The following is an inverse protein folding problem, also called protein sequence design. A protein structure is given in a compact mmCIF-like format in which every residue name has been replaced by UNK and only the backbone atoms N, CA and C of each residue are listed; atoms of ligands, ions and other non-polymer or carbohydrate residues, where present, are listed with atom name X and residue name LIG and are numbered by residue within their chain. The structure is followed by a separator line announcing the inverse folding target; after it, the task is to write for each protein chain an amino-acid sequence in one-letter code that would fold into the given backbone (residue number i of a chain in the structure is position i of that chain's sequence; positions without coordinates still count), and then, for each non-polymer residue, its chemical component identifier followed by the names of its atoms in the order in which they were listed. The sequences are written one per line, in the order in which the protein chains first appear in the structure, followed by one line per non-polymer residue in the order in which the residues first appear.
data_IF_841642406721
#
_entry.id   IF_841642406721
#
_cell.length_a   1.000
_cell.length_b   1.000
_cell.length_c   1.000
_cell.angle_alpha   90.00
_cell.angle_beta   90.00
_cell.angle_gamma   90.00
#
_symmetry.space_group_name_H-M   'P 1'
#
loop_
_entity.id
_entity.type
_entity.pdbx_description
1 polymer ?
#
# COMPACT_ATOMS: atom_id res chain seq x y z
N UNK A 1 -16.09 0.80 -5.27
CA UNK A 1 -15.09 -0.25 -5.05
C UNK A 1 -15.57 -0.92 -3.54
N UNK A 2 -16.18 -1.70 -3.29
CA UNK A 2 -16.23 -2.40 -1.81
C UNK A 2 -15.03 -2.90 -0.58
N UNK A 3 -13.77 -2.66 -1.45
CA UNK A 3 -12.64 -3.04 -0.83
C UNK A 3 -12.03 -2.18 -0.43
N UNK A 4 -12.19 -0.43 -0.41
CA UNK A 4 -11.14 0.45 -0.31
C UNK A 4 -11.65 0.76 1.41
N UNK A 5 -12.92 0.69 1.67
CA UNK A 5 -12.85 0.51 3.23
C UNK A 5 -11.96 -0.19 3.82
N UNK A 6 -12.15 -1.39 3.92
CA UNK A 6 -11.20 -2.69 4.24
C UNK A 6 -10.24 -2.51 4.59
N UNK A 7 -9.45 -1.95 3.24
CA UNK A 7 -8.04 -1.51 2.91
C UNK A 7 -7.51 0.16 3.85
N UNK A 8 -8.68 1.13 4.12
CA UNK A 8 -8.18 1.93 4.91
C UNK A 8 -7.98 1.83 6.44
N UNK A 9 -9.10 1.08 7.07
CA UNK A 9 -9.30 0.10 8.11
C UNK A 9 -8.24 -0.29 8.48
N UNK A 10 -7.28 -1.21 7.36
CA UNK A 10 -5.75 -1.76 8.29
C UNK A 10 -4.95 -1.31 7.94
N UNK A 11 -4.90 -0.11 7.18
CA UNK A 11 -4.02 0.90 7.35
C UNK A 11 -4.13 1.98 8.59
N UNK A 12 -5.18 1.83 9.11
CA UNK A 12 -5.37 2.96 10.37
C UNK A 12 -5.06 2.06 11.55
N UNK A 13 -5.18 0.99 11.83
CA UNK A 13 -4.92 -0.31 12.86
C UNK A 13 -3.11 -0.85 12.89
N UNK A 14 -2.35 0.15 11.42
CA UNK A 14 -0.77 -0.06 11.91
C UNK A 14 0.16 0.37 12.72
N UNK A 15 0.92 -0.73 13.68
CA UNK A 15 1.44 -0.60 14.73
C UNK A 15 2.62 0.21 14.54
N UNK A 16 2.69 0.18 13.65
CA UNK A 16 4.27 1.52 12.85
C UNK A 16 4.17 2.55 13.83
N UNK A 17 5.19 3.40 14.46
CA UNK A 17 5.24 3.98 15.52
C UNK A 17 6.18 5.57 14.97
N UNK A 18 6.87 5.45 13.69
CA UNK A 18 7.59 6.59 12.96
C UNK A 18 6.56 7.42 12.19
N UNK A 19 6.92 8.60 11.59
CA UNK A 19 6.00 9.15 11.01
C UNK A 19 5.86 8.79 9.33
N UNK A 20 4.15 8.65 8.69
CA UNK A 20 4.34 7.94 7.78
C UNK A 20 3.19 8.90 7.27
N UNK A 21 2.83 8.78 5.80
CA UNK A 21 1.47 9.66 4.98
C UNK A 21 1.17 8.31 4.55
N UNK A 22 -0.40 8.46 3.70
CA UNK A 22 -1.22 8.06 2.43
C UNK A 22 -1.88 8.92 1.46
N UNK A 23 -0.83 8.85 0.44
CA UNK A 23 -0.66 9.45 -0.50
C UNK A 23 -1.68 8.42 -1.84
N UNK A 24 -3.21 9.05 -2.21
CA UNK A 24 -4.07 8.11 -2.81
C UNK A 24 -4.23 8.72 -4.19
N UNK A 25 -4.59 8.70 -5.57
CA UNK A 25 -4.52 9.06 -6.59
C UNK A 25 -5.97 8.02 -6.95
N UNK A 26 -7.06 9.15 -6.87
CA UNK A 26 -8.39 8.42 -7.84
C UNK A 26 -7.97 9.00 -9.47
N UNK A 27 -8.07 7.86 -9.92
CA UNK A 27 -7.67 7.69 -11.28
C UNK A 27 -9.03 7.62 -12.18
N UNK A 28 -10.20 8.42 -11.74
CA UNK A 28 -11.33 8.16 -12.47
C UNK A 28 -12.12 7.22 -11.93
N UNK A 29 -12.21 7.18 -11.07
CA UNK A 29 -13.37 6.44 -10.24
C UNK A 29 -14.87 6.81 -10.73
N UNK A 30 -15.68 6.13 -10.67
CA UNK A 30 -16.79 6.59 -11.13
C UNK A 30 -18.14 6.16 -9.88
N UNK A 31 -17.95 5.50 -9.07
CA UNK A 31 -18.35 5.35 -7.63
C UNK A 31 -17.93 5.73 -6.86
N UNK A 32 -18.25 5.83 -5.22
CA UNK A 32 -18.26 7.01 -3.78
C UNK A 32 -16.74 6.47 -3.54
N UNK A 33 -15.92 5.90 -3.96
CA UNK A 33 -14.30 5.73 -3.59
C UNK A 33 -13.55 6.93 -3.25
N UNK A 34 -14.05 8.19 -3.99
CA UNK A 34 -13.75 9.56 -3.42
C UNK A 34 -14.20 9.62 -2.33
N UNK A 35 -15.39 9.26 -1.83
CA UNK A 35 -16.26 9.94 -0.65
C UNK A 35 -15.76 8.73 -0.13
N UNK A 36 -15.37 7.41 0.06
CA UNK A 36 -14.61 6.66 1.05
C UNK A 36 -14.00 7.16 1.48
N UNK A 37 -12.84 7.25 0.80
CA UNK A 37 -11.57 8.11 1.07
C UNK A 37 -11.45 9.32 2.25
N UNK A 38 -12.31 10.31 1.78
CA UNK A 38 -12.54 11.48 2.28
C UNK A 38 -12.96 11.12 3.52
N UNK A 39 -14.13 10.29 4.23
CA UNK A 39 -14.70 9.83 4.96
C UNK A 39 -13.34 9.73 6.09
N UNK A 40 -12.21 8.93 5.56
CA UNK A 40 -11.00 8.38 6.53
C UNK A 40 -10.36 9.77 6.85
N UNK A 41 -10.18 10.91 6.27
CA UNK A 41 -9.28 11.75 6.45
C UNK A 41 -9.01 12.47 8.18
N UNK A 42 -10.23 12.62 8.96
CA UNK A 42 -10.41 12.78 10.12
C UNK A 42 -9.61 11.71 10.60
N UNK A 43 -10.06 10.18 10.48
CA UNK A 43 -9.62 9.12 11.65
C UNK A 43 -8.02 8.88 11.21
N UNK A 44 -7.97 9.10 10.27
CA UNK A 44 -5.45 9.25 10.12
C UNK A 44 -5.42 10.60 10.97
N UNK A 45 -5.86 11.77 10.62
CA UNK A 45 -5.64 12.88 11.35
C UNK A 45 -5.41 12.76 12.74
N UNK A 46 -6.45 12.16 13.18
CA UNK A 46 -6.65 11.89 14.94
C UNK A 46 -5.49 11.15 15.43
N UNK A 47 -4.87 9.88 14.27
CA UNK A 47 -4.03 9.07 14.54
C UNK A 47 -2.46 10.16 14.12
N UNK A 48 -2.49 11.50 13.87
CA UNK A 48 -1.17 11.79 13.67
C UNK A 48 -0.70 11.34 11.88
N UNK A 49 -1.40 10.70 10.73
CA UNK A 49 -1.39 10.43 9.85
C UNK A 49 -1.81 11.25 8.78
N UNK A 50 -1.56 11.91 7.68
CA UNK A 50 -1.40 12.50 6.48
C UNK A 50 -1.91 11.94 5.86
N UNK A 51 -3.25 11.91 5.36
CA UNK A 51 -4.05 11.21 4.01
C UNK A 51 -4.30 12.22 3.09
N UNK A 52 -3.56 12.19 2.24
CA UNK A 52 -3.56 12.96 0.57
C UNK A 52 -4.37 12.57 0.21
N UNK A 53 -5.40 12.79 -0.83
CA UNK A 53 -6.23 12.29 -2.36
C UNK A 53 -5.61 13.61 -3.41
N UNK A 54 -5.68 13.13 -4.38
CA UNK A 54 -5.91 14.15 -5.79
C UNK A 54 -6.69 13.26 -6.82
N UNK A 55 -7.28 14.24 -7.64
CA UNK A 55 -7.91 12.80 -8.78
C UNK A 55 -7.98 13.16 -10.18
N UNK A 56 -7.82 12.30 -10.98
CA UNK A 56 -7.93 12.54 -12.11
C UNK A 56 -9.35 12.22 -13.01
N UNK A 57 -9.97 13.26 -14.32
CA UNK A 57 -10.86 12.94 -14.63
C UNK A 57 -11.40 11.87 -16.05
N UNK A 58 -9.81 11.37 -16.70
CA UNK A 58 -9.69 10.17 -17.18
C UNK A 58 -9.20 9.37 -16.77
N UNK A 59 -9.28 7.88 -16.86
CA UNK A 59 -8.25 7.35 -16.01
C UNK A 59 -7.05 6.60 -16.99
N UNK A 60 -6.08 6.82 -16.43
CA UNK A 60 -4.70 6.53 -16.76
C UNK A 60 -4.16 4.91 -16.97
N UNK A 61 -5.08 4.46 -16.06
CA UNK A 61 -4.44 3.11 -15.43
C UNK A 61 -3.49 3.23 -14.20
N UNK A 62 -3.48 1.64 -13.45
CA UNK A 62 -2.80 1.55 -12.58
C UNK A 62 -1.17 2.13 -12.16
N UNK A 63 -0.16 2.27 -13.59
CA UNK A 63 0.93 2.79 -13.39
C UNK A 63 0.42 4.05 -13.11
N UNK A 64 -0.26 4.50 -14.12
CA UNK A 64 -0.28 6.26 -13.63
C UNK A 64 -0.40 6.77 -12.96
N UNK A 65 -1.81 6.17 -12.12
CA UNK A 65 -2.38 6.31 -10.99
C UNK A 65 -1.13 5.86 -9.84
N UNK A 66 -0.20 5.12 -9.57
CA UNK A 66 0.79 5.03 -8.76
C UNK A 66 2.11 6.12 -9.03
N UNK A 67 2.64 6.35 -10.16
CA UNK A 67 3.54 7.78 -10.43
C UNK A 67 2.74 9.15 -9.98
N UNK A 68 1.39 9.37 -9.89
CA UNK A 68 0.61 10.36 -9.58
C UNK A 68 0.49 10.36 -7.92
N UNK A 69 0.58 9.34 -7.42
CA UNK A 69 0.58 8.87 -5.92
C UNK A 69 1.60 9.57 -5.30
N UNK A 70 3.20 8.81 -6.08
CA UNK A 70 4.27 9.21 -5.45
C UNK A 70 4.63 10.52 -5.74
N UNK A 71 4.19 11.11 -6.81
CA UNK A 71 4.74 13.25 -7.12
C UNK A 71 4.06 13.70 -5.58
N UNK A 72 2.76 12.68 -5.36
CA UNK A 72 2.31 13.36 -4.01
C UNK A 72 3.21 13.36 -2.41
N UNK A 73 3.82 11.98 -3.02
CA UNK A 73 4.38 11.91 -1.35
C UNK A 73 5.65 12.35 -1.41
N UNK A 74 6.23 12.46 0.05
CA UNK A 74 7.26 12.88 0.72
C UNK A 74 8.60 12.55 1.35
N UNK A 75 7.89 10.58 1.49
CA UNK A 75 8.56 10.04 2.38
C UNK A 75 9.95 9.22 1.94
N UNK A 76 10.98 9.37 2.86
CA UNK A 76 12.12 8.50 2.04
C UNK A 76 11.62 7.18 1.64
N UNK A 77 10.72 6.09 2.38
CA UNK A 77 10.30 5.03 1.58
C UNK A 77 8.89 4.85 0.87
N UNK A 78 8.93 4.36 -0.33
CA UNK A 78 7.48 4.34 -0.91
C UNK A 78 7.28 2.77 -0.26
N UNK A 79 6.11 3.21 0.11
CA UNK A 79 5.03 1.50 0.56
C UNK A 79 3.80 1.35 -0.40
N UNK A 80 3.81 0.23 -1.74
CA UNK A 80 2.88 0.60 -2.58
C UNK A 80 1.59 -0.59 -1.45
N UNK A 81 0.46 -0.10 -1.98
CA UNK A 81 -0.43 -0.88 -0.92
C UNK A 81 -1.78 -0.49 -2.19
N UNK A 82 -2.78 -1.60 -3.16
CA UNK A 82 -3.40 -1.65 -3.83
C UNK A 82 -4.88 -1.54 -3.22
N UNK A 83 -6.01 -0.89 -3.53
CA UNK A 83 -6.92 -0.60 -3.00
C UNK A 83 -8.21 -1.29 -2.39
N UNK A 84 -7.86 -2.60 -2.96
CA UNK A 84 -8.53 -3.85 -2.65
C UNK A 84 -7.56 -4.62 -1.75
N UNK A 85 -6.45 -4.60 -1.04
CA UNK A 85 -5.19 -5.32 -0.63
C UNK A 85 -5.47 -4.62 0.82
N UNK A 86 -5.57 -5.47 2.21
CA UNK A 86 -5.36 -5.61 3.36
C UNK A 86 -4.18 -6.10 4.12
N UNK A 87 -3.77 -4.96 4.78
CA UNK A 87 -2.22 -4.77 5.17
C UNK A 87 -2.20 -5.25 6.73
N UNK A 88 -1.62 -6.24 7.08
CA UNK A 88 -1.46 -7.31 8.41
C UNK A 88 -0.63 -5.85 9.60
N UNK A 89 -1.40 -5.79 10.39
CA UNK A 89 -1.17 -4.74 11.07
C UNK A 89 0.36 -4.44 11.28
N UNK A 90 1.39 -5.04 11.86
CA UNK A 90 2.96 -5.15 11.69
C UNK A 90 3.72 -4.68 10.63
N UNK A 91 2.81 -4.72 9.58
CA UNK A 91 3.78 -4.66 8.14
C UNK A 91 4.66 -3.82 7.99
N UNK A 92 4.03 -2.08 8.17
CA UNK A 92 4.89 -0.64 8.07
C UNK A 92 5.92 -0.78 8.91
N UNK A 93 6.02 -1.93 10.49
CA UNK A 93 6.95 -1.35 11.09
C UNK A 93 8.45 -2.67 10.93
N UNK A 94 7.27 -3.97 10.50
CA UNK A 94 8.49 -5.00 9.95
C UNK A 94 8.96 -4.66 9.33
N UNK A 95 8.62 -4.07 7.94
CA UNK A 95 9.65 -3.80 6.81
C UNK A 95 10.49 -2.59 6.84
N UNK A 96 9.74 -1.27 7.55
CA UNK A 96 10.75 -0.28 7.93
C UNK A 96 12.28 -0.72 8.89
N UNK A 97 11.81 -1.59 9.52
CA UNK A 97 12.95 -1.85 10.25
C UNK A 97 14.11 -3.09 10.00
N UNK A 98 13.70 -3.69 8.92
CA UNK A 98 14.77 -4.51 7.69
C UNK A 98 14.86 -3.27 6.91
N UNK A 99 14.51 -2.75 6.54
CA UNK A 99 14.65 -1.59 5.40
C UNK A 99 16.01 -0.71 5.94
N UNK A 100 16.07 -0.78 7.24
CA UNK A 100 16.95 0.68 7.97
C UNK A 100 18.16 -0.36 8.13
N UNK A 101 17.88 -1.79 8.41
CA UNK A 101 19.35 -2.52 9.02
C UNK A 101 20.20 -2.81 7.77
N UNK A 102 19.64 -2.29 6.53
CA UNK A 102 20.41 -2.74 5.50
C UNK A 102 21.60 -0.97 5.09
N UNK A 103 22.79 -1.76 4.60
CA UNK A 103 23.45 -0.67 4.54
C UNK A 103 23.39 -0.24 2.94
N UNK A 104 22.78 -0.66 2.07
CA UNK A 104 22.77 -0.48 1.41
C UNK A 104 21.94 0.84 0.91
N UNK A 105 22.23 1.56 -0.54
CA UNK A 105 21.31 2.54 -1.19
C UNK A 105 20.00 2.24 -1.32
N UNK A 106 20.30 1.37 -1.96
CA UNK A 106 18.63 1.11 -2.49
C UNK A 106 18.21 -0.09 -1.91
N UNK A 107 16.88 -0.39 -1.37
CA UNK A 107 16.59 -1.69 -0.36
C UNK A 107 15.18 -1.90 -1.18
N UNK A 108 14.97 -2.91 -1.97
CA UNK A 108 13.45 -3.62 -2.16
C UNK A 108 13.16 -4.27 -1.31
N UNK A 109 11.84 -4.31 -0.67
CA UNK A 109 10.99 -5.19 0.29
C UNK A 109 9.48 -5.90 -0.14
N UNK A 110 9.44 -7.70 -0.10
CA UNK A 110 8.13 -7.45 -0.25
C UNK A 110 7.69 -8.56 1.02
N UNK A 111 6.57 -9.27 0.97
CA UNK A 111 6.39 -9.87 2.36
C UNK A 111 5.32 -10.99 1.43
N UNK A 112 5.11 -11.55 1.91
CA UNK A 112 4.28 -13.04 1.77
C UNK A 112 2.77 -12.05 1.76
N UNK A 113 1.77 -13.20 0.88
CA UNK A 113 0.39 -12.39 1.13
C UNK A 113 -0.25 -14.11 1.14
N UNK A 114 -1.73 -13.24 1.19
CA UNK A 114 -2.84 -14.52 1.06
C UNK A 114 -4.33 -14.27 0.41
N UNK A 115 -4.83 -15.03 -0.47
CA UNK A 115 -5.56 -14.36 -1.18
C UNK A 115 -7.04 -14.72 -0.33
N UNK A 116 -7.76 -13.68 -0.66
CA UNK A 116 -9.18 -14.04 -0.25
C UNK A 116 -10.13 -13.25 -1.59
N UNK A 117 -11.33 -14.49 -1.65
CA UNK A 117 -10.73 -15.67 -1.12
C UNK A 117 -9.78 -16.72 -1.19
N UNK A 118 -9.81 -17.97 -0.51
CA UNK A 118 -9.08 -18.36 -0.07
C UNK A 118 -8.77 -18.98 -1.56
N UNK A 119 -7.42 -19.74 -1.96
CA UNK A 119 -7.41 -20.28 -3.48
C UNK A 119 -7.92 -19.64 -4.85
N UNK A 120 -8.36 -18.75 -5.17
CA UNK A 120 -7.97 -17.53 -6.17
C UNK A 120 -6.44 -17.57 -6.48
N UNK A 121 -5.95 -17.86 -7.54
CA UNK A 121 -5.08 -17.65 -8.13
C UNK A 121 -3.63 -18.68 -7.80
N UNK A 122 -4.56 -19.97 -7.18
CA UNK A 122 -3.49 -20.57 -5.57
C UNK A 122 -2.08 -20.90 -6.40
N UNK A 123 -1.80 -21.09 -7.68
CA UNK A 123 -0.32 -21.50 -8.33
C UNK A 123 0.45 -20.09 -8.26
N UNK A 124 0.01 -18.98 -8.23
CA UNK A 124 0.61 -17.72 -8.17
C UNK A 124 1.33 -17.18 -6.79
N UNK A 125 0.30 -17.31 -6.11
CA UNK A 125 0.10 -17.22 -4.50
C UNK A 125 0.84 -18.18 -3.61
N UNK A 126 1.15 -19.49 -4.28
CA UNK A 126 2.29 -20.60 -3.65
C UNK A 126 3.71 -20.35 -4.50
N UNK A 127 3.85 -19.81 -6.10
CA UNK A 127 5.08 -19.26 -6.32
C UNK A 127 5.76 -18.04 -5.72
N UNK A 128 4.98 -17.07 -5.59
CA UNK A 128 5.54 -16.24 -5.14
C UNK A 128 6.05 -15.99 -3.81
N UNK A 129 5.05 -16.89 -2.73
CA UNK A 129 5.87 -16.90 -1.70
C UNK A 129 6.23 -17.80 -1.22
N UNK A 130 7.05 -19.21 -2.29
CA UNK A 130 8.04 -20.00 -1.89
C UNK A 130 9.42 -19.66 -2.47
N UNK A 131 9.53 -18.43 -3.49
CA UNK A 131 10.63 -17.89 -3.68
C UNK A 131 11.84 -17.50 -2.77
N UNK A 132 13.13 -18.75 -3.03
CA UNK A 132 14.36 -18.23 -2.59
C UNK A 132 14.70 -16.99 -2.56
N UNK A 133 16.00 -16.93 -1.62
CA UNK A 133 16.88 -15.33 -1.77
C UNK A 133 17.38 -15.35 -3.43
N UNK A 134 18.03 -16.53 -3.45
CA UNK A 134 19.22 -16.51 -4.28
C UNK A 134 17.81 -16.32 -5.85
N UNK A 135 16.08 -16.80 -5.74
CA UNK A 135 15.57 -16.13 -7.06
C UNK A 135 14.95 -14.95 -6.84
N UNK A 136 15.02 -14.16 -5.87
CA UNK A 136 14.98 -12.75 -5.27
C UNK A 136 15.98 -11.82 -5.82
N UNK A 137 17.03 -11.84 -6.11
CA UNK A 137 18.04 -11.41 -6.26
C UNK A 137 19.11 -12.06 -7.42
N UNK A 138 18.52 -12.58 -8.53
CA UNK A 138 19.42 -13.25 -9.39
C UNK A 138 18.01 -12.56 -10.84
N UNK A 139 17.70 -12.05 -10.36
CA UNK A 139 16.78 -11.07 -11.87
C UNK A 139 17.33 -10.59 -12.44
#
# INVERSE_FOLDING_TARGET
MPYMKDCLQALLVQTFSGTWEICVYNDGSTDDTVSCVEEFIPLFKARGIELRISSGVESGGVGFAKNRAVELSTGRFICFCDADDVSEPSRLQEQFSLATSQENELVFLGCNFRRIPENSTERYTKWANELSEEQLTSQ
#
